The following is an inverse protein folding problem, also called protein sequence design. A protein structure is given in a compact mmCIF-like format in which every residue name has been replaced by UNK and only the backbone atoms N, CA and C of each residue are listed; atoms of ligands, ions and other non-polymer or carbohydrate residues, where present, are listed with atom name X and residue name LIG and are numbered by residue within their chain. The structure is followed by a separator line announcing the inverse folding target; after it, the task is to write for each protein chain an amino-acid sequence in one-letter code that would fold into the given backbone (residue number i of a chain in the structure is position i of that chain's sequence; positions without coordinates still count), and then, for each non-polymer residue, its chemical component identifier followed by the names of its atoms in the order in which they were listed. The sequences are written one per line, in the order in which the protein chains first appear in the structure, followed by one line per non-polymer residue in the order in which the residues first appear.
data_IF_771755786025
#
_entry.id   IF_771755786025
#
_cell.length_a   1.000
_cell.length_b   1.000
_cell.length_c   1.000
_cell.angle_alpha   90.00
_cell.angle_beta   90.00
_cell.angle_gamma   90.00
#
_symmetry.space_group_name_H-M   'P 1'
#
loop_
_entity.id
_entity.type
_entity.pdbx_description
1 polymer ?
#
# COMPACT_ATOMS: atom_id res chain seq x y z
N UNK A 1 -9.44 -14.66 -11.20
CA UNK A 1 -10.47 -14.29 -11.76
C UNK A 1 -11.39 -14.09 -9.96
N UNK A 2 -12.14 -14.80 -9.80
CA UNK A 2 -12.58 -14.69 -8.83
C UNK A 2 -12.06 -13.52 -7.50
N UNK A 3 -10.97 -14.21 -6.91
CA UNK A 3 -10.05 -13.28 -6.06
C UNK A 3 -10.60 -11.69 -6.13
N UNK A 4 -9.94 -11.57 -7.40
CA UNK A 4 -9.83 -10.49 -7.70
C UNK A 4 -10.96 -9.37 -8.00
N UNK A 5 -12.11 -10.06 -8.40
CA UNK A 5 -13.53 -9.50 -8.13
C UNK A 5 -14.00 -9.24 -7.38
N UNK A 6 -14.10 -10.05 -6.32
CA UNK A 6 -14.22 -9.85 -4.47
C UNK A 6 -13.82 -8.68 -3.70
N UNK A 7 -12.48 -8.75 -4.00
CA UNK A 7 -11.59 -7.25 -3.79
C UNK A 7 -12.58 -6.33 -4.20
N UNK A 8 -12.31 -6.03 -5.54
CA UNK A 8 -13.08 -5.07 -6.42
C UNK A 8 -14.51 -4.78 -5.45
N UNK A 9 -14.93 -5.67 -5.52
CA UNK A 9 -16.28 -5.82 -4.73
C UNK A 9 -17.08 -5.01 -3.45
N UNK A 10 -15.67 -5.37 -2.80
CA UNK A 10 -15.52 -4.78 -1.33
C UNK A 10 -15.29 -3.61 -1.62
N UNK A 11 -13.96 -2.86 -2.20
CA UNK A 11 -13.51 -1.74 -2.39
C UNK A 11 -14.37 -0.97 -2.86
N UNK A 12 -15.00 -1.13 -3.29
CA UNK A 12 -15.90 -0.21 -4.59
C UNK A 12 -17.25 -0.02 -3.72
N UNK A 13 -17.48 -1.35 -2.80
CA UNK A 13 -18.46 -0.90 -1.57
C UNK A 13 -18.20 -0.14 -0.53
N UNK A 14 -16.94 -0.37 0.19
CA UNK A 14 -15.94 0.81 0.65
C UNK A 14 -16.32 2.08 0.61
N UNK A 15 -16.07 2.73 -1.06
CA UNK A 15 -15.60 3.45 -1.29
C UNK A 15 -16.93 4.60 -1.61
N UNK A 16 -18.18 3.43 -1.47
CA UNK A 16 -19.47 4.43 -2.09
C UNK A 16 -19.58 4.58 -0.39
N UNK A 17 -19.05 4.44 0.85
CA UNK A 17 -20.21 4.89 2.11
C UNK A 17 -18.81 6.03 2.52
N UNK A 18 -17.61 6.57 1.54
CA UNK A 18 -16.84 7.61 1.95
C UNK A 18 -17.98 8.96 1.61
N UNK A 19 -18.31 9.82 2.65
CA UNK A 19 -18.46 11.16 2.74
C UNK A 19 -18.09 12.25 1.41
N UNK A 20 -16.78 11.67 1.24
CA UNK A 20 -15.87 12.67 0.22
C UNK A 20 -15.62 12.23 -0.75
N UNK A 21 -15.62 11.80 -1.93
CA UNK A 21 -15.88 11.38 -3.31
C UNK A 21 -14.64 10.86 -3.55
N UNK A 22 -13.78 12.60 -3.25
CA UNK A 22 -12.40 13.33 -3.65
C UNK A 22 -11.47 13.23 -2.62
N UNK A 23 -11.67 12.72 -1.49
CA UNK A 23 -11.08 13.22 -0.11
C UNK A 23 -9.83 11.56 -0.06
N UNK A 24 -8.94 11.53 0.64
CA UNK A 24 -7.82 10.43 1.14
C UNK A 24 -8.19 9.29 1.22
N UNK A 25 -9.17 8.81 1.95
CA UNK A 25 -9.56 7.52 1.67
C UNK A 25 -10.13 7.11 0.14
N UNK A 26 -11.01 8.00 -0.84
CA UNK A 26 -11.00 7.62 -1.90
C UNK A 26 -10.05 7.25 -3.17
N UNK A 27 -8.71 7.88 -2.55
CA UNK A 27 -7.60 7.89 -3.65
C UNK A 27 -6.84 6.23 -3.48
N UNK A 28 -6.62 6.19 -1.69
CA UNK A 28 -6.05 5.07 -0.91
C UNK A 28 -6.57 3.80 -1.63
N UNK A 29 -8.03 3.69 -1.82
CA UNK A 29 -9.06 2.60 -1.83
C UNK A 29 -8.88 2.43 -3.92
N UNK A 30 -8.68 2.97 -4.31
CA UNK A 30 -8.20 3.54 -5.70
C UNK A 30 -7.16 2.34 -6.01
N UNK A 31 -6.02 2.99 -5.06
CA UNK A 31 -4.56 2.45 -5.41
C UNK A 31 -4.67 1.25 -4.94
N UNK A 32 -5.63 0.71 -3.78
CA UNK A 32 -5.43 -0.72 -3.12
C UNK A 32 -6.41 -1.47 -4.00
N UNK A 33 -7.03 -1.18 -5.09
CA UNK A 33 -7.70 -1.99 -5.76
C UNK A 33 -6.76 -2.75 -6.59
N UNK A 34 -5.62 -2.46 -7.37
CA UNK A 34 -4.41 -2.87 -7.63
C UNK A 34 -3.94 -3.20 -7.25
N UNK A 35 -3.25 -3.19 -6.00
CA UNK A 35 -2.37 -3.97 -4.63
C UNK A 35 -2.80 -5.02 -4.30
N UNK A 36 -3.85 -4.87 -3.88
CA UNK A 36 -4.68 -6.28 -2.95
C UNK A 36 -4.94 -7.15 -3.67
N UNK A 37 -5.28 -7.12 -5.19
CA UNK A 37 -5.31 -8.73 -6.05
C UNK A 37 -3.83 -9.22 -6.13
N UNK A 38 -2.56 -8.60 -6.25
CA UNK A 38 -1.06 -9.04 -6.44
C UNK A 38 -1.12 -9.41 -4.86
N UNK A 39 -1.37 -9.36 -3.87
CA UNK A 39 -1.00 -9.62 -2.37
C UNK A 39 -1.61 -11.02 -2.28
N UNK A 40 -3.18 -10.83 -2.51
CA UNK A 40 -3.77 -11.77 -2.07
C UNK A 40 -3.51 -13.04 -2.93
N UNK A 41 -3.13 -13.08 -4.20
CA UNK A 41 -2.48 -14.32 -4.76
C UNK A 41 -1.15 -14.65 -4.11
N UNK A 42 -0.33 -13.55 -3.67
CA UNK A 42 1.30 -13.95 -2.96
C UNK A 42 1.02 -14.96 -2.08
N UNK A 43 0.01 -14.21 -1.10
CA UNK A 43 -0.43 -14.80 0.32
C UNK A 43 -1.24 -16.42 -0.07
N UNK A 44 -2.08 -16.07 -1.08
CA UNK A 44 -2.96 -17.90 -0.84
C UNK A 44 -2.00 -18.56 -1.71
N UNK A 45 -0.99 -18.49 -2.58
CA UNK A 45 -0.23 -19.37 -3.38
C UNK A 45 0.40 -20.22 -2.87
N UNK A 46 1.01 -21.25 -3.53
CA UNK A 46 1.99 -22.29 -2.72
C UNK A 46 3.44 -22.25 -3.34
N UNK A 47 4.03 -20.48 -3.61
CA UNK A 47 5.21 -20.07 -4.04
C UNK A 47 5.65 -19.37 -2.37
N UNK A 48 6.41 -20.51 -1.39
CA UNK A 48 6.65 -19.38 -0.16
C UNK A 48 7.64 -18.26 -0.40
N UNK A 49 8.50 -18.65 -0.84
CA UNK A 49 9.31 -17.37 -1.37
C UNK A 49 8.45 -16.01 -1.60
N UNK A 50 7.64 -15.86 -2.51
CA UNK A 50 7.40 -15.03 -3.06
C UNK A 50 5.54 -14.40 -2.21
N UNK A 51 5.50 -15.83 -1.05
CA UNK A 51 4.41 -15.45 0.16
C UNK A 51 5.38 -14.81 1.03
N UNK A 52 6.36 -14.98 1.37
CA UNK A 52 7.51 -14.03 2.12
C UNK A 52 7.24 -12.68 1.61
N UNK A 53 8.19 -12.34 0.07
CA UNK A 53 7.73 -11.16 -0.62
C UNK A 53 6.71 -10.77 0.01
N UNK A 54 5.66 -10.76 -0.72
CA UNK A 54 4.41 -10.19 -0.11
C UNK A 54 3.88 -9.73 1.28
N UNK A 55 4.15 -10.67 2.18
CA UNK A 55 4.36 -9.97 3.59
C UNK A 55 5.22 -9.35 3.90
N UNK A 56 6.51 -9.03 3.57
CA UNK A 56 7.34 -7.86 3.10
C UNK A 56 6.44 -6.69 3.33
N UNK A 57 6.20 -6.64 1.82
CA UNK A 57 5.39 -5.49 1.44
C UNK A 57 4.36 -4.61 1.76
N UNK A 58 2.89 -5.66 2.34
CA UNK A 58 2.26 -5.42 2.66
C UNK A 58 3.10 -4.94 4.37
N UNK A 59 4.00 -5.27 4.91
CA UNK A 59 4.10 -4.63 6.16
C UNK A 59 4.69 -3.31 5.52
N UNK A 60 5.47 -3.25 4.46
CA UNK A 60 5.72 -1.68 4.37
C UNK A 60 4.74 -0.69 3.99
N UNK A 61 3.85 -1.17 3.45
CA UNK A 61 2.65 -0.25 2.76
C UNK A 61 1.86 -0.14 4.29
N UNK A 62 1.65 -0.84 4.95
CA UNK A 62 1.10 -0.67 6.44
C UNK A 62 1.61 0.57 7.58
N UNK A 63 3.26 0.35 6.88
CA UNK A 63 4.51 1.24 7.78
C UNK A 63 3.76 2.51 7.01
N UNK A 64 4.06 2.71 5.96
CA UNK A 64 3.78 3.82 5.17
C UNK A 64 2.51 4.49 5.86
N UNK A 65 1.21 3.82 5.65
CA UNK A 65 0.28 4.65 6.36
C UNK A 65 0.35 5.16 7.75
N UNK A 66 0.78 4.30 8.32
CA UNK A 66 1.32 4.63 10.12
C UNK A 66 2.02 5.90 10.13
N UNK A 67 3.33 5.84 9.28
CA UNK A 67 4.42 6.96 9.55
C UNK A 67 3.63 8.28 8.68
N UNK A 68 2.35 7.88 8.13
CA UNK A 68 1.56 9.46 7.18
C UNK A 68 0.71 9.90 8.37
N UNK A 69 0.21 9.34 9.25
CA UNK A 69 -0.41 9.93 10.56
C UNK A 69 0.63 9.97 12.23
N UNK A 70 1.82 9.78 11.79
CA UNK A 70 2.67 9.84 13.00
C UNK A 70 3.40 11.34 12.78
N UNK A 71 2.79 12.15 14.23
CA UNK A 71 3.55 13.33 14.11
C UNK A 71 5.16 13.99 14.40
N UNK A 72 5.67 12.55 14.53
CA UNK A 72 7.73 12.25 14.66
C UNK A 72 7.62 12.36 13.04
N UNK A 73 6.39 11.65 12.30
CA UNK A 73 7.16 11.52 10.88
C UNK A 73 6.81 12.12 9.79
N UNK A 74 5.52 13.00 10.09
CA UNK A 74 5.09 14.04 9.17
C UNK A 74 4.26 14.83 9.74
N UNK A 75 5.24 16.57 9.53
CA UNK A 75 4.94 17.50 9.51
C UNK A 75 3.26 18.30 8.87
N UNK A 76 2.36 18.51 10.35
CA UNK A 76 1.36 18.93 9.95
C UNK A 76 1.24 20.40 9.61
N UNK A 77 2.18 21.46 9.63
CA UNK A 77 2.10 22.87 9.65
C UNK A 77 1.55 23.42 8.93
N UNK A 78 1.94 22.80 7.45
CA UNK A 78 1.43 23.14 6.13
C UNK A 78 1.39 21.96 5.13
N UNK A 79 0.53 22.10 4.04
CA UNK A 79 0.12 21.33 3.13
C UNK A 79 1.63 20.93 2.23
N UNK A 80 2.50 21.68 2.32
CA UNK A 80 3.78 21.71 1.67
C UNK A 80 4.60 20.87 2.42
N UNK A 81 4.48 20.98 3.78
CA UNK A 81 5.49 20.11 4.62
C UNK A 81 5.31 18.64 4.82
N UNK A 82 3.61 18.53 5.22
CA UNK A 82 3.14 17.30 4.98
C UNK A 82 3.71 16.34 3.55
N UNK A 83 3.34 17.20 2.56
CA UNK A 83 3.51 16.57 1.41
C UNK A 83 5.03 16.22 0.69
N UNK A 84 5.55 17.18 1.40
CA UNK A 84 6.99 16.57 1.24
C UNK A 84 7.63 15.24 2.24
N UNK A 85 7.04 15.15 3.28
CA UNK A 85 7.29 14.37 4.26
C UNK A 85 6.61 12.89 3.95
N UNK A 86 5.58 12.84 3.23
CA UNK A 86 4.56 11.89 2.88
C UNK A 86 5.42 11.17 1.62
N UNK A 87 5.73 12.34 0.66
CA UNK A 87 6.81 11.96 -0.19
C UNK A 87 8.10 11.19 0.00
N UNK A 88 8.80 11.66 1.36
CA UNK A 88 9.76 11.25 1.62
C UNK A 88 9.69 9.91 2.25
N UNK A 89 8.66 9.50 3.36
CA UNK A 89 8.60 8.52 3.66
C UNK A 89 8.08 7.05 2.58
N UNK A 90 7.42 7.83 1.31
CA UNK A 90 7.02 6.77 0.26
C UNK A 90 8.37 6.06 -0.15
N UNK A 91 9.63 7.03 0.07
CA UNK A 91 10.82 6.79 -0.92
C UNK A 91 11.55 5.89 0.00
N UNK A 92 11.62 6.05 1.15
CA UNK A 92 12.16 5.31 2.24
C UNK A 92 11.38 3.56 1.43
N UNK A 93 10.56 3.39 1.82
CA UNK A 93 9.65 2.28 1.41
C UNK A 93 9.85 1.72 0.17
N UNK A 94 9.73 2.39 -1.24
CA UNK A 94 10.18 2.16 -2.30
C UNK A 94 11.57 1.61 -2.18
N UNK A 95 12.61 2.42 -1.88
CA UNK A 95 13.98 1.80 -1.85
C UNK A 95 14.11 0.29 -0.91
N UNK A 96 13.73 0.23 -0.38
CA UNK A 96 13.64 -1.02 0.65
C UNK A 96 13.03 -1.91 -0.22
N UNK A 97 11.72 -1.54 -0.78
CA UNK A 97 11.13 -2.58 -1.50
C UNK A 97 12.17 -3.36 -2.80
N UNK A 98 12.01 -1.87 -3.83
CA UNK A 98 13.32 -2.17 -4.93
C UNK A 98 14.21 -3.04 -4.05
N UNK A 99 15.03 -3.24 -3.07
CA UNK A 99 16.15 -3.66 -2.61
C UNK A 99 15.86 -5.37 -2.31
N UNK A 100 14.76 -5.74 -1.67
CA UNK A 100 13.90 -6.83 -1.20
C UNK A 100 13.89 -7.59 -2.45
N UNK A 101 13.15 -6.85 -3.86
CA UNK A 101 12.75 -7.13 -5.22
C UNK A 101 14.24 -7.96 -5.51
N UNK A 102 15.45 -6.95 -5.88
CA UNK A 102 16.71 -7.25 -6.26
C UNK A 102 16.91 -8.61 -5.56
N UNK A 103 17.30 -8.79 -3.78
CA UNK A 103 17.42 -9.57 -3.52
C UNK A 103 16.66 -11.33 -3.95
N UNK A 104 15.32 -11.19 -4.13
CA UNK A 104 14.61 -12.58 -4.50
C UNK A 104 14.81 -12.47 -5.76
N UNK A 105 15.17 -11.67 -6.82
CA UNK A 105 15.45 -12.23 -8.15
C UNK A 105 16.60 -13.64 -8.41
N UNK A 106 16.18 -14.37 -9.11
CA UNK A 106 17.24 -15.62 -9.57
C UNK A 106 18.40 -14.86 -10.15
N UNK A 107 19.88 -15.35 -10.06
CA UNK A 107 20.40 -14.95 -11.12
C UNK A 107 20.25 -15.13 -12.13
#
# INVERSE_FOLDING_TARGET
MALAAAIWSVLKAKKSLLPYSDGFFSRYYTLMEHVTPVLAWGFLGTDEDLKELCHFFKAEVESLVRDMFDLGRTRYTTVGDMAEDIFRNTQVRYDRVCQALTAAAPP
#
